data_IF_806440119143
#
_entry.id   IF_806440119143
#
_cell.length_a   1.000
_cell.length_b   1.000
_cell.length_c   1.000
_cell.angle_alpha   90.00
_cell.angle_beta   90.00
_cell.angle_gamma   90.00
#
_symmetry.space_group_name_H-M   'P 1'
#
loop_
_entity.id
_entity.type
_entity.pdbx_description
1 polymer ?
#
# COMPACT_ATOMS: atom_id res chain seq x y z
N UNK A 1 22.38 -7.81 -14.23
CA UNK A 1 21.24 -7.56 -13.49
C UNK A 1 21.13 -6.46 -12.07
N UNK A 2 20.52 -5.52 -12.67
CA UNK A 2 19.93 -4.65 -11.21
C UNK A 2 20.14 -4.85 -9.89
N UNK A 3 19.69 -4.40 -9.11
CA UNK A 3 18.97 -4.77 -7.84
C UNK A 3 17.62 -4.57 -7.72
N UNK A 4 17.16 -4.11 -8.61
CA UNK A 4 15.79 -4.14 -8.40
C UNK A 4 15.00 -5.18 -9.68
N UNK A 5 15.90 -5.49 -10.25
CA UNK A 5 15.94 -7.32 -10.91
C UNK A 5 15.64 -8.33 -10.36
N UNK A 6 16.93 -8.55 -9.01
CA UNK A 6 16.77 -9.45 -8.09
C UNK A 6 15.61 -9.29 -7.28
N UNK A 7 15.04 -8.36 -6.80
CA UNK A 7 14.14 -8.52 -6.19
C UNK A 7 12.58 -8.56 -6.97
N UNK A 8 12.49 -8.07 -8.12
CA UNK A 8 11.67 -8.85 -8.94
C UNK A 8 11.13 -10.18 -9.64
N UNK A 9 12.09 -10.91 -9.38
CA UNK A 9 12.75 -12.02 -9.34
C UNK A 9 12.51 -13.03 -8.32
N UNK A 10 12.48 -12.39 -6.80
CA UNK A 10 12.16 -12.80 -5.80
C UNK A 10 10.56 -13.02 -5.36
N UNK A 11 10.02 -11.86 -5.33
CA UNK A 11 8.91 -11.35 -5.78
C UNK A 11 8.04 -12.66 -6.55
N UNK A 12 8.38 -12.79 -8.13
CA UNK A 12 7.82 -13.91 -8.79
C UNK A 12 8.18 -15.16 -8.33
N UNK A 13 9.40 -15.81 -7.44
CA UNK A 13 9.53 -16.91 -7.24
C UNK A 13 8.75 -17.30 -6.08
N UNK A 14 8.40 -16.62 -5.18
CA UNK A 14 7.15 -16.52 -3.96
C UNK A 14 5.82 -16.47 -4.38
N UNK A 15 5.32 -15.81 -5.16
CA UNK A 15 4.01 -15.25 -5.24
C UNK A 15 3.21 -15.87 -6.85
N UNK A 16 4.12 -15.65 -7.68
CA UNK A 16 3.39 -16.69 -8.71
C UNK A 16 2.98 -17.89 -8.70
N UNK A 17 1.86 -18.03 -8.48
CA UNK A 17 1.18 -19.58 -8.59
C UNK A 17 0.81 -20.01 -9.94
N UNK A 18 1.20 -21.54 -10.47
CA UNK A 18 0.95 -22.22 -11.79
C UNK A 18 -0.56 -23.06 -11.34
N UNK A 19 -1.71 -22.80 -12.04
CA UNK A 19 -3.00 -23.57 -12.28
C UNK A 19 -4.02 -23.16 -13.08
N UNK A 20 -5.15 -23.45 -12.42
CA UNK A 20 -6.43 -22.96 -12.62
C UNK A 20 -7.69 -22.01 -11.68
N UNK A 21 -7.20 -20.70 -12.75
CA UNK A 21 -7.78 -19.51 -10.83
C UNK A 21 -8.78 -19.16 -11.91
N UNK A 22 -9.66 -18.30 -11.60
CA UNK A 22 -11.01 -17.65 -11.81
C UNK A 22 -10.27 -16.32 -11.45
N UNK A 23 -10.08 -15.31 -11.97
CA UNK A 23 -9.87 -13.89 -11.61
C UNK A 23 -11.07 -13.04 -11.52
N UNK A 24 -10.58 -11.94 -10.48
CA UNK A 24 -11.82 -10.92 -9.86
C UNK A 24 -12.75 -10.59 -11.49
N UNK A 25 -12.36 -10.43 -12.79
CA UNK A 25 -13.08 -10.54 -13.79
C UNK A 25 -13.52 -10.95 -14.27
N UNK A 26 -13.85 -12.67 -13.78
CA UNK A 26 -14.62 -13.84 -14.01
C UNK A 26 -13.59 -14.68 -15.13
N UNK A 27 -12.49 -13.80 -15.81
CA UNK A 27 -11.73 -14.82 -17.19
C UNK A 27 -10.77 -16.00 -15.96
N UNK A 28 -10.62 -16.79 -16.64
CA UNK A 28 -10.02 -17.59 -15.81
C UNK A 28 -8.48 -17.63 -16.44
N UNK A 29 -7.57 -17.80 -15.79
CA UNK A 29 -5.66 -17.76 -16.07
C UNK A 29 -4.92 -19.13 -15.25
N UNK A 30 -4.35 -19.35 -16.08
CA UNK A 30 -3.49 -20.36 -15.41
C UNK A 30 -2.36 -19.61 -14.69
N UNK A 31 -1.89 -18.50 -14.33
CA UNK A 31 -1.11 -17.80 -13.48
C UNK A 31 -2.02 -16.77 -12.29
N UNK A 32 -1.44 -16.87 -11.27
CA UNK A 32 -2.12 -16.42 -10.01
C UNK A 32 -0.60 -15.64 -9.24
N UNK A 33 -1.34 -13.93 -9.03
CA UNK A 33 0.32 -14.07 -8.58
C UNK A 33 -0.41 -13.36 -7.08
N UNK A 34 -0.42 -14.25 -6.15
CA UNK A 34 -0.13 -13.85 -4.70
C UNK A 34 0.68 -13.14 -3.49
N UNK A 35 0.25 -11.80 -3.86
CA UNK A 35 1.28 -10.84 -3.75
C UNK A 35 1.02 -11.62 -1.91
N UNK A 36 0.15 -11.54 -0.63
CA UNK A 36 0.74 -11.76 0.55
C UNK A 36 1.54 -12.95 0.69
N UNK A 37 1.72 -13.59 -0.09
CA UNK A 37 3.36 -14.30 -0.20
C UNK A 37 4.17 -13.66 -0.39
N UNK A 38 4.15 -12.48 -0.50
CA UNK A 38 5.75 -11.58 -0.23
C UNK A 38 5.33 -10.52 0.68
N UNK A 39 4.62 -10.20 0.93
CA UNK A 39 4.13 -9.05 1.60
C UNK A 39 4.06 -9.94 3.70
N UNK A 40 3.90 -10.96 3.96
CA UNK A 40 4.08 -11.67 4.83
C UNK A 40 5.60 -12.27 5.17
N UNK A 41 6.58 -12.26 4.38
CA UNK A 41 7.55 -12.36 4.31
C UNK A 41 8.76 -11.57 4.65
N UNK A 42 9.40 -11.36 6.04
CA UNK A 42 9.78 -11.01 6.66
C UNK A 42 11.06 -10.33 5.63
N UNK A 43 11.99 -10.96 5.56
CA UNK A 43 12.95 -10.15 4.57
C UNK A 43 13.43 -9.18 3.40
N UNK A 44 11.77 -9.71 2.87
CA UNK A 44 11.25 -9.37 1.47
C UNK A 44 10.45 -8.04 1.93
N UNK A 45 9.96 -8.16 3.02
CA UNK A 45 9.06 -7.13 3.45
C UNK A 45 9.93 -6.19 3.85
N UNK A 46 10.84 -5.82 4.79
CA UNK A 46 11.88 -5.48 5.18
C UNK A 46 12.38 -4.68 3.82
N UNK A 47 12.71 -5.29 3.04
CA UNK A 47 13.34 -5.02 1.28
C UNK A 47 12.64 -3.63 0.65
N UNK A 48 11.65 -3.89 0.86
CA UNK A 48 9.99 -3.38 0.19
C UNK A 48 9.79 -2.34 0.99
N UNK A 49 10.25 -2.45 2.54
CA UNK A 49 9.77 -0.82 2.70
C UNK A 49 10.93 0.08 2.95
N UNK A 50 12.15 -0.41 2.86
CA UNK A 50 13.15 0.41 2.69
C UNK A 50 13.21 0.95 1.49
N UNK A 51 13.11 0.08 0.31
CA UNK A 51 12.81 1.17 -1.14
C UNK A 51 11.72 2.03 -1.05
N UNK A 52 10.69 1.58 -0.87
CA UNK A 52 9.60 2.82 -0.47
C UNK A 52 9.46 3.63 0.52
N UNK A 53 10.08 3.80 1.41
CA UNK A 53 10.72 4.72 2.33
C UNK A 53 11.74 5.80 1.42
N UNK A 54 12.87 4.97 0.42
CA UNK A 54 13.44 6.14 -0.26
C UNK A 54 12.77 6.89 -1.13
N UNK A 55 11.56 5.47 -2.02
CA UNK A 55 11.13 6.65 -3.14
C UNK A 55 10.03 7.63 -2.09
N UNK A 56 9.63 7.41 -1.22
CA UNK A 56 8.49 8.79 -0.67
C UNK A 56 9.14 9.48 -0.30
N UNK A 57 10.69 9.53 0.02
CA UNK A 57 11.52 10.71 0.44
C UNK A 57 12.57 11.39 -0.71
N UNK A 58 12.50 10.69 -1.68
CA UNK A 58 12.46 11.16 -2.73
C UNK A 58 11.28 12.17 -3.63
N UNK A 59 10.34 11.21 -4.01
CA UNK A 59 9.31 12.01 -4.65
C UNK A 59 8.10 12.68 -3.93
N UNK A 60 8.05 12.70 -2.51
CA UNK A 60 7.45 13.50 -1.92
C UNK A 60 8.14 14.23 -0.17
N UNK A 61 9.46 14.79 -0.15
CA UNK A 61 9.81 14.98 0.71
C UNK A 61 9.23 15.79 1.97
N UNK A 62 7.74 16.21 1.12
CA UNK A 62 6.96 16.82 2.61
C UNK A 62 6.24 16.14 2.92
N UNK A 63 5.88 15.09 2.93
CA UNK A 63 5.04 14.11 3.76
C UNK A 63 5.51 13.85 5.05
N UNK A 64 4.48 13.91 5.73
CA UNK A 64 4.73 13.86 7.41
C UNK A 64 4.01 12.43 7.69
N UNK A 65 3.36 11.79 6.82
CA UNK A 65 2.64 10.46 7.58
C UNK A 65 2.79 9.51 6.04
N UNK A 66 2.27 8.60 6.30
CA UNK A 66 2.27 7.47 5.51
C UNK A 66 1.10 6.93 5.53
N UNK A 67 -0.04 6.77 4.32
CA UNK A 67 -1.26 5.88 3.97
C UNK A 67 -1.02 4.24 3.60
N UNK A 68 -1.60 3.73 4.33
CA UNK A 68 -1.96 2.43 3.88
C UNK A 68 -3.65 1.52 3.47
N UNK A 69 -3.66 2.04 2.13
CA UNK A 69 -5.69 1.13 1.98
C UNK A 69 -5.16 -0.23 2.75
N UNK A 70 -6.02 -0.72 3.35
CA UNK A 70 -6.84 -1.93 3.81
C UNK A 70 -7.33 -2.46 2.45
N UNK A 71 -6.76 -3.97 2.35
CA UNK A 71 -6.11 -4.84 3.40
C UNK A 71 -4.84 -4.94 3.08
N UNK A 72 -4.44 -4.99 1.61
CA UNK A 72 -2.72 -5.32 0.68
C UNK A 72 -2.13 -4.17 0.88
N UNK A 73 -2.21 -3.20 1.59
CA UNK A 73 -0.86 -1.90 1.49
C UNK A 73 -0.97 -1.75 2.99
N UNK A 74 -1.53 -1.96 3.75
CA UNK A 74 -0.80 -1.99 5.47
C UNK A 74 -0.07 -2.98 5.70
N UNK A 75 0.60 -3.50 5.37
CA UNK A 75 2.10 -4.22 5.45
C UNK A 75 3.24 -3.48 5.18
N UNK A 76 2.99 -3.06 3.94
CA UNK A 76 3.73 -2.31 3.34
C UNK A 76 3.86 -1.00 4.17
N UNK A 77 2.94 -0.38 3.98
CA UNK A 77 2.70 1.02 4.51
C UNK A 77 3.77 0.78 6.14
N UNK A 78 3.52 -0.26 6.86
CA UNK A 78 4.10 -0.47 8.15
C UNK A 78 5.78 -0.87 8.39
N UNK A 79 5.97 -1.26 7.26
CA UNK A 79 7.46 -2.10 6.66
C UNK A 79 8.16 -0.36 6.22
N UNK A 80 7.57 0.62 5.46
CA UNK A 80 8.21 1.82 5.24
C UNK A 80 8.12 2.66 6.00
N UNK A 81 6.79 2.49 7.56
CA UNK A 81 6.70 3.19 8.73
C UNK A 81 8.19 3.30 9.08
N UNK A 82 8.28 2.22 9.28
CA UNK A 82 9.52 1.43 10.19
C UNK A 82 11.22 1.44 10.05
N UNK A 83 11.22 1.74 8.12
CA UNK A 83 12.71 2.25 7.70
C UNK A 83 12.29 3.92 7.41
N UNK A 84 11.24 4.64 7.39
CA UNK A 84 11.29 6.06 7.46
C UNK A 84 11.04 7.01 8.34
N UNK A 85 10.71 6.69 9.69
CA UNK A 85 10.42 7.16 10.69
C UNK A 85 8.97 7.47 10.81
N UNK A 86 8.57 7.22 9.31
CA UNK A 86 7.60 8.43 9.36
C UNK A 86 6.07 7.78 10.00
N UNK A 87 5.10 7.92 10.85
CA UNK A 87 3.92 7.29 10.65
C UNK A 87 3.36 6.99 9.91
N UNK A 88 2.61 5.92 10.04
CA UNK A 88 1.25 6.13 9.15
C UNK A 88 -0.11 5.91 10.21
N UNK A 89 -1.47 5.62 8.83
CA UNK A 89 -2.50 5.80 8.71
C UNK A 89 -3.08 4.80 7.71
N UNK A 90 -3.78 3.84 8.67
CA UNK A 90 -4.71 2.73 7.45
C UNK A 90 -5.99 3.01 6.93
N UNK A 91 -6.11 2.95 5.98
CA UNK A 91 -6.90 3.82 5.22
C UNK A 91 -8.54 2.86 5.19
N UNK A 92 -9.66 2.85 5.57
CA UNK A 92 -10.00 1.74 5.52
C UNK A 92 -11.46 1.46 3.91
N UNK A 93 -11.87 0.35 3.66
CA UNK A 93 -12.30 0.89 2.41
C UNK A 93 -13.68 1.15 2.26
N UNK A 94 -14.22 0.88 3.77
CA UNK A 94 -15.75 0.92 4.39
C UNK A 94 -15.75 1.96 6.03
N UNK A 95 -16.74 2.79 5.84
CA UNK A 95 -16.83 3.28 7.21
C UNK A 95 -16.99 2.14 8.39
N UNK A 96 -16.36 1.93 9.95
CA UNK A 96 -17.06 1.49 10.34
C UNK A 96 -18.49 1.35 11.14
N UNK A 97 -18.95 0.72 11.54
CA UNK A 97 -20.47 0.78 11.76
C UNK A 97 -20.54 0.99 13.47
N UNK A 98 -19.39 1.29 14.21
CA UNK A 98 -19.28 1.04 15.62
C UNK A 98 -18.11 2.11 15.60
N UNK A 99 -18.02 2.43 17.49
CA UNK A 99 -16.70 3.14 18.13
C UNK A 99 -16.55 4.64 16.77
N UNK A 100 -15.37 5.16 16.62
CA UNK A 100 -15.40 6.35 15.78
C UNK A 100 -15.91 6.38 14.59
N UNK A 101 -16.76 5.35 14.22
CA UNK A 101 -16.94 5.72 12.42
C UNK A 101 -16.42 6.53 11.75
N UNK A 102 -14.73 5.98 11.72
CA UNK A 102 -13.96 6.94 10.98
C UNK A 102 -13.50 6.09 9.58
N UNK A 103 -13.10 6.34 8.62
CA UNK A 103 -12.40 5.35 7.52
C UNK A 103 -10.71 5.41 7.42
N UNK A 104 -10.26 6.20 8.42
CA UNK A 104 -9.24 6.58 8.61
C UNK A 104 -8.87 6.11 10.48
N UNK A 105 -7.78 5.20 10.43
CA UNK A 105 -6.83 4.54 11.53
C UNK A 105 -5.95 4.86 12.00
N UNK A 106 -5.52 5.48 13.08
CA UNK A 106 -4.33 6.25 13.74
C UNK A 106 -4.62 7.34 14.09
N UNK A 107 -3.45 8.26 14.52
CA UNK A 107 -3.90 9.99 14.77
C UNK A 107 -3.14 10.55 13.63
N UNK A 108 -3.75 11.58 13.21
CA UNK A 108 -3.65 12.24 11.84
C UNK A 108 -4.15 13.76 12.74
N UNK A 109 -3.34 14.92 11.68
CA UNK A 109 -3.86 16.24 12.01
C UNK A 109 -4.15 17.02 10.85
N UNK A 110 -5.42 17.81 11.02
CA UNK A 110 -5.77 18.34 9.60
C UNK A 110 -4.59 19.19 9.36
N UNK A 111 -4.59 19.05 7.67
CA UNK A 111 -3.27 19.52 7.01
C UNK A 111 -2.06 18.63 7.08
N UNK A 112 -2.10 17.89 7.61
CA UNK A 112 -1.07 16.65 6.96
C UNK A 112 -0.82 16.34 5.71
N UNK A 113 0.17 16.24 4.86
CA UNK A 113 0.77 15.55 4.19
C UNK A 113 0.80 13.57 3.77
N UNK A 114 0.12 13.43 3.22
CA UNK A 114 0.07 11.77 3.46
C UNK A 114 0.51 11.57 1.99
N UNK A 115 1.55 10.37 2.22
CA UNK A 115 1.98 9.97 1.04
C UNK A 115 1.43 8.41 1.06
N UNK A 116 0.20 8.23 -0.12
CA UNK A 116 -0.34 6.86 -0.08
C UNK A 116 0.43 6.18 -0.78
N UNK A 117 0.43 4.97 -0.03
CA UNK A 117 1.54 3.60 -0.52
C UNK A 117 0.22 2.69 -1.40
N UNK A 118 0.86 1.85 -2.08
CA UNK A 118 -0.49 1.11 -2.81
C UNK A 118 0.07 0.01 -3.29
N UNK A 119 -0.16 -1.69 -3.13
CA UNK A 119 0.00 -2.70 -3.17
C UNK A 119 -0.16 -3.01 -5.00
N UNK A 120 -1.67 -2.30 -5.41
CA UNK A 120 -1.70 -3.21 -7.04
C UNK A 120 -2.08 -1.58 -7.96
N UNK A 121 -1.24 -1.39 -8.43
CA UNK A 121 -1.10 -0.23 -9.50
C UNK A 121 -2.34 -0.34 -10.43
N UNK A 122 -3.45 0.58 -10.43
CA UNK A 122 -4.96 0.23 -11.45
C UNK A 122 -4.35 1.11 -12.64
N UNK A 123 -4.80 0.63 -13.87
CA UNK A 123 -4.97 1.65 -15.16
C UNK A 123 -5.71 3.21 -14.72
N UNK A 124 -5.05 4.13 -15.36
CA UNK A 124 -5.49 5.51 -14.59
C UNK A 124 -7.05 5.00 -15.24
N UNK A 125 -8.33 5.80 -14.09
CA UNK A 125 -9.38 5.40 -14.24
C UNK A 125 -10.38 4.69 -13.46
N UNK A 126 -9.72 3.33 -13.42
CA UNK A 126 -10.36 2.42 -12.28
C UNK A 126 -10.51 2.89 -10.84
N UNK A 127 -9.75 3.79 -10.67
CA UNK A 127 -9.25 4.55 -8.98
C UNK A 127 -10.10 6.26 -9.61
N UNK A 128 -10.78 6.74 -9.62
CA UNK A 128 -10.58 8.10 -9.81
C UNK A 128 -10.82 8.57 -7.73
N UNK A 129 -10.40 7.84 -7.08
CA UNK A 129 -10.55 8.09 -5.22
C UNK A 129 -8.90 7.86 -5.16
N UNK A 130 -8.07 7.73 -5.00
CA UNK A 130 -7.08 7.64 -5.02
C UNK A 130 -5.67 8.22 -5.77
N UNK A 131 -6.14 9.53 -6.43
CA UNK A 131 -5.11 10.23 -7.75
C UNK A 131 -4.04 10.79 -7.12
N UNK A 132 -3.25 10.20 -6.95
CA UNK A 132 -1.89 10.80 -6.59
C UNK A 132 -1.10 10.83 -5.32
N UNK A 133 -0.22 10.28 -4.85
CA UNK A 133 0.91 9.78 -3.71
C UNK A 133 0.74 10.92 -3.09
N UNK A 134 -0.29 12.16 -3.17
CA UNK A 134 -0.15 13.51 -1.84
C UNK A 134 -2.08 13.43 -1.87
N UNK A 135 -2.35 12.96 -0.56
CA UNK A 135 -3.35 13.86 -0.44
C UNK A 135 -3.60 14.35 1.17
N UNK A 136 -3.86 15.98 1.10
CA UNK A 136 -4.35 17.02 2.28
C UNK A 136 -5.21 16.42 3.18
N UNK A 137 -4.73 16.04 4.02
CA UNK A 137 -5.89 15.58 4.94
C UNK A 137 -6.69 16.67 5.10
N UNK A 138 -8.05 16.80 4.73
CA UNK A 138 -8.77 18.36 5.16
C UNK A 138 -9.81 18.27 6.66
N UNK A 139 -9.73 17.12 7.44
CA UNK A 139 -9.90 17.11 8.46
C UNK A 139 -11.58 16.73 8.75
N UNK A 140 -11.88 16.66 7.77
CA UNK A 140 -13.32 16.09 7.91
C UNK A 140 -13.42 14.84 8.39
N UNK A 141 -14.68 14.85 9.54
CA UNK A 141 -14.90 13.15 9.86
C UNK A 141 -16.07 13.18 9.29
N UNK A 142 -16.30 12.48 7.97
CA UNK A 142 -17.17 12.02 7.73
C UNK A 142 -18.43 12.00 8.68
N UNK A 143 -19.84 12.65 8.10
CA UNK A 143 -21.10 12.79 8.99
C UNK A 143 -21.45 11.14 9.77
#
# INVERSE_FOLDING_TARGET
MSAVDELGLRLLDVALLEGDFTLRSGKRSRWYLDKYRFETDPAILQELGERLAATVADAEPEAVRLGGPALGAVALAASASMASGLPFIIIRGETKGYGTANRLEGPFEPGDIVCLLEDVVRRPGDDARLGGCRAPLDGRRDP
#
